data_IF_640508383993
#
_entry.id   IF_640508383993
#
_cell.length_a   1.000
_cell.length_b   1.000
_cell.length_c   1.000
_cell.angle_alpha   90.00
_cell.angle_beta   90.00
_cell.angle_gamma   90.00
#
_symmetry.space_group_name_H-M   'P 1'
#
loop_
_entity.id
_entity.type
_entity.pdbx_description
1 polymer ?
#
# COMPACT_ATOMS: atom_id res chain seq x y z
N UNK A 1 -9.83 25.49 72.18
CA UNK A 1 -11.13 26.39 71.08
C UNK A 1 -10.68 26.02 69.96
N UNK A 2 -12.18 26.31 69.12
CA UNK A 2 -12.24 24.90 68.11
C UNK A 2 -11.66 25.62 66.56
N UNK A 3 -11.69 24.63 65.54
CA UNK A 3 -11.24 25.50 63.75
C UNK A 3 -12.82 25.23 63.89
N UNK A 4 -13.12 26.16 62.53
CA UNK A 4 -14.19 25.80 61.54
C UNK A 4 -13.77 25.08 60.34
N UNK A 5 -14.57 24.04 60.34
CA UNK A 5 -14.76 23.56 58.93
C UNK A 5 -15.41 24.52 57.92
N UNK A 6 -15.02 24.13 56.23
CA UNK A 6 -15.47 24.91 54.97
C UNK A 6 -15.20 24.07 54.36
N UNK A 7 -15.97 22.82 54.17
CA UNK A 7 -16.30 22.23 53.32
C UNK A 7 -17.00 23.26 51.91
N UNK A 8 -15.79 23.49 50.70
CA UNK A 8 -15.93 23.25 49.16
C UNK A 8 -16.06 22.45 48.41
N UNK A 9 -16.98 21.73 47.93
CA UNK A 9 -16.76 20.37 47.20
C UNK A 9 -17.05 21.38 45.23
N UNK A 10 -16.06 21.78 45.16
CA UNK A 10 -15.88 21.93 43.57
C UNK A 10 -15.84 20.68 42.90
N UNK A 11 -16.95 20.48 42.35
CA UNK A 11 -17.07 19.37 41.25
C UNK A 11 -17.07 19.90 40.11
N UNK A 12 -15.69 20.08 39.51
CA UNK A 12 -15.66 20.47 38.05
C UNK A 12 -15.69 19.23 37.20
N UNK A 13 -17.09 18.98 36.99
CA UNK A 13 -17.34 18.01 35.97
C UNK A 13 -17.24 18.87 34.64
N UNK A 14 -16.03 18.30 34.37
CA UNK A 14 -15.23 18.77 32.66
C UNK A 14 -16.16 17.76 31.79
N UNK A 15 -17.20 18.24 31.05
CA UNK A 15 -17.79 17.78 30.19
C UNK A 15 -16.62 17.95 28.86
N UNK A 16 -15.90 16.59 29.01
CA UNK A 16 -15.25 16.12 27.50
C UNK A 16 -15.97 16.13 26.25
N UNK A 17 -16.83 17.32 25.64
CA UNK A 17 -17.25 17.42 24.21
C UNK A 17 -16.66 16.12 23.62
N UNK A 18 -17.07 15.21 23.46
CA UNK A 18 -16.59 14.11 22.38
C UNK A 18 -16.97 14.58 21.19
N UNK A 19 -15.89 14.89 20.76
CA UNK A 19 -15.43 15.49 19.36
C UNK A 19 -15.98 14.40 18.48
N UNK A 20 -16.98 14.77 17.98
CA UNK A 20 -17.28 13.60 16.72
C UNK A 20 -16.43 13.88 15.29
N UNK A 21 -16.21 12.54 14.98
CA UNK A 21 -15.13 12.26 13.97
C UNK A 21 -16.12 12.29 12.58
N UNK A 22 -15.58 13.33 11.95
CA UNK A 22 -16.32 13.15 10.46
C UNK A 22 -15.46 12.23 9.56
N UNK A 23 -16.46 11.77 9.18
CA UNK A 23 -16.44 10.40 8.00
C UNK A 23 -16.42 10.45 6.57
N UNK A 24 -15.71 10.40 5.73
CA UNK A 24 -16.01 10.20 4.05
C UNK A 24 -15.99 8.91 4.19
N UNK A 25 -17.19 8.40 3.21
CA UNK A 25 -17.15 6.99 3.00
C UNK A 25 -17.11 6.82 1.43
N UNK A 26 -16.22 5.72 1.43
CA UNK A 26 -16.43 5.27 -0.37
C UNK A 26 -16.54 4.04 -0.32
N UNK A 27 -17.32 3.64 -1.79
CA UNK A 27 -17.48 2.11 -1.76
C UNK A 27 -17.05 1.63 -3.04
N UNK A 28 -16.72 0.19 -3.28
CA UNK A 28 -16.45 -0.53 -4.30
C UNK A 28 -18.12 -0.95 -4.88
N UNK A 29 -17.97 -1.52 -6.33
CA UNK A 29 -19.27 -1.84 -7.17
C UNK A 29 -19.93 -2.71 -6.95
N UNK A 30 -19.28 -4.24 -5.76
CA UNK A 30 -19.44 -5.02 -5.34
C UNK A 30 -21.08 -5.41 -4.48
N UNK A 31 -21.48 -6.14 -4.62
CA UNK A 31 -22.95 -6.48 -4.35
C UNK A 31 -22.91 -6.40 -2.80
N UNK A 32 -21.36 -6.86 -1.83
CA UNK A 32 -21.69 -7.12 -0.44
C UNK A 32 -21.40 -5.07 -0.08
N UNK A 33 -20.24 -4.16 -0.97
CA UNK A 33 -19.94 -2.81 -0.22
C UNK A 33 -21.25 -2.14 -0.76
N UNK A 34 -21.83 -2.64 -1.55
CA UNK A 34 -23.17 -1.96 -2.13
C UNK A 34 -24.28 -1.52 -1.11
N UNK A 35 -24.40 -3.35 -0.64
CA UNK A 35 -25.12 -3.53 0.90
C UNK A 35 -24.65 -2.54 2.03
N UNK A 36 -23.63 -2.70 2.24
CA UNK A 36 -22.91 -1.81 3.54
C UNK A 36 -22.68 -0.39 3.27
N UNK A 37 -22.85 0.03 2.31
CA UNK A 37 -23.13 1.33 1.34
C UNK A 37 -24.66 2.03 2.19
N UNK A 38 -25.58 1.07 2.13
CA UNK A 38 -27.20 1.61 2.61
C UNK A 38 -27.22 1.37 4.36
N UNK A 39 -26.55 0.38 4.82
CA UNK A 39 -26.33 0.08 6.17
C UNK A 39 -25.43 1.47 6.72
N UNK A 40 -24.27 2.00 6.06
CA UNK A 40 -23.56 2.85 6.73
C UNK A 40 -24.39 4.44 6.51
N UNK A 41 -24.49 4.51 5.55
CA UNK A 41 -25.33 5.55 4.83
C UNK A 41 -26.41 6.48 5.77
N UNK A 42 -27.12 5.09 6.30
CA UNK A 42 -28.29 5.44 7.19
C UNK A 42 -28.50 5.66 8.58
N UNK A 43 -26.46 5.79 8.92
CA UNK A 43 -26.47 5.60 10.38
C UNK A 43 -25.34 6.80 10.61
N UNK A 44 -24.65 7.10 9.49
CA UNK A 44 -23.65 8.02 9.48
C UNK A 44 -23.65 9.15 8.39
N UNK A 45 -23.45 10.16 8.38
CA UNK A 45 -23.36 11.27 7.93
C UNK A 45 -22.02 11.25 7.08
N UNK A 46 -22.57 11.18 5.51
CA UNK A 46 -21.02 11.66 4.81
C UNK A 46 -20.34 12.64 4.31
N UNK A 47 -19.54 12.98 5.16
CA UNK A 47 -18.65 14.43 4.66
C UNK A 47 -17.95 14.43 3.54
N UNK A 48 -17.61 15.62 3.02
CA UNK A 48 -16.41 15.41 1.64
C UNK A 48 -15.44 14.72 2.26
N UNK A 49 -14.53 14.27 1.60
CA UNK A 49 -13.31 13.94 1.37
C UNK A 49 -12.06 14.61 2.29
N UNK A 50 -12.45 16.07 1.64
CA UNK A 50 -12.10 17.43 2.17
C UNK A 50 -11.88 17.87 3.44
N UNK A 51 -13.00 17.48 4.08
CA UNK A 51 -13.56 17.74 5.66
C UNK A 51 -13.42 17.05 6.44
N UNK A 52 -13.60 15.76 5.77
CA UNK A 52 -13.14 14.69 6.81
C UNK A 52 -12.21 14.49 7.65
N UNK A 53 -12.29 13.55 9.19
CA UNK A 53 -11.34 13.60 9.70
C UNK A 53 -10.58 12.05 9.05
N UNK A 54 -11.47 10.94 8.62
CA UNK A 54 -10.70 9.77 8.48
C UNK A 54 -11.47 9.10 7.13
N UNK A 55 -10.96 8.13 6.15
CA UNK A 55 -11.49 8.09 5.12
C UNK A 55 -11.68 6.91 4.75
N UNK A 56 -12.94 6.21 5.03
CA UNK A 56 -13.57 4.99 5.09
C UNK A 56 -14.02 4.08 3.91
N UNK A 57 -12.80 3.26 3.37
CA UNK A 57 -12.96 2.41 2.45
C UNK A 57 -13.47 1.32 2.42
N UNK A 58 -14.79 0.95 1.58
CA UNK A 58 -15.68 -0.30 1.77
C UNK A 58 -15.25 -1.17 0.63
N UNK A 59 -14.58 -2.07 0.36
CA UNK A 59 -14.01 -3.22 -0.59
C UNK A 59 -13.32 -4.12 -0.23
N UNK A 60 -12.25 -4.38 -1.39
CA UNK A 60 -11.25 -5.53 -1.05
C UNK A 60 -9.89 -4.57 -1.32
N UNK A 61 -8.61 -5.25 -1.17
CA UNK A 61 -7.79 -4.62 -0.79
C UNK A 61 -7.21 -3.56 -2.65
N UNK A 62 -7.61 -4.36 -3.72
CA UNK A 62 -7.85 -3.63 -4.94
C UNK A 62 -8.24 -2.20 -4.96
N UNK A 63 -9.65 -2.28 -4.35
CA UNK A 63 -9.94 -0.67 -4.17
C UNK A 63 -9.31 0.07 -3.26
N UNK A 64 -8.98 -0.40 -2.06
CA UNK A 64 -8.14 0.51 -0.98
C UNK A 64 -7.10 0.97 -1.72
N UNK A 65 -6.38 0.48 -2.75
CA UNK A 65 -4.94 0.98 -3.38
C UNK A 65 -5.65 2.19 -4.27
N UNK A 66 -6.57 1.93 -5.07
CA UNK A 66 -7.20 2.73 -5.82
C UNK A 66 -7.65 4.30 -5.32
N UNK A 67 -8.47 3.55 -3.61
CA UNK A 67 -8.67 4.77 -2.82
C UNK A 67 -7.56 5.96 -2.17
N UNK A 68 -6.42 5.02 -1.99
CA UNK A 68 -4.96 5.49 -1.27
C UNK A 68 -4.51 6.49 -2.59
N UNK A 69 -4.32 6.07 -3.94
CA UNK A 69 -4.37 7.30 -4.85
C UNK A 69 -4.59 8.01 -5.23
N UNK A 70 -6.38 7.72 -5.24
CA UNK A 70 -7.40 8.79 -5.58
C UNK A 70 -7.25 10.09 -4.40
N UNK A 71 -6.77 9.35 -3.22
CA UNK A 71 -7.13 10.57 -2.20
C UNK A 71 -5.99 11.08 -1.38
N UNK A 72 -5.10 10.40 -1.48
CA UNK A 72 -3.54 11.22 -0.90
C UNK A 72 -3.62 12.41 -0.91
N UNK A 73 -4.18 13.71 -2.08
CA UNK A 73 -3.86 14.90 -1.98
C UNK A 73 -4.61 15.48 -0.37
N UNK A 74 -5.25 14.13 0.39
CA UNK A 74 -6.13 15.26 1.50
C UNK A 74 -4.98 14.83 2.67
N UNK A 75 -4.41 13.76 2.75
CA UNK A 75 -3.38 13.30 3.77
C UNK A 75 -4.38 12.99 4.46
N UNK A 76 -5.28 12.48 4.71
CA UNK A 76 -5.89 11.79 5.66
C UNK A 76 -6.02 10.49 5.94
N UNK A 77 -5.94 9.81 7.13
CA UNK A 77 -5.73 8.32 7.35
C UNK A 77 -7.14 8.05 6.84
N UNK A 78 -6.69 6.49 6.63
CA UNK A 78 -7.92 5.38 6.01
C UNK A 78 -8.33 4.39 6.80
N UNK A 79 -9.46 4.05 7.01
CA UNK A 79 -9.88 2.86 7.61
C UNK A 79 -10.62 1.74 6.48
N UNK A 80 -10.03 0.76 6.27
CA UNK A 80 -10.94 0.08 5.48
C UNK A 80 -11.88 -1.05 5.67
N UNK A 81 -12.52 -1.35 5.20
CA UNK A 81 -13.73 -2.22 6.08
C UNK A 81 -13.93 -3.39 4.50
N UNK A 82 -13.45 -4.62 4.71
CA UNK A 82 -13.38 -5.74 4.09
C UNK A 82 -14.80 -6.18 3.85
N UNK A 83 -14.85 -6.39 2.18
CA UNK A 83 -16.23 -6.43 1.65
C UNK A 83 -16.17 -7.87 0.84
N UNK A 84 -14.81 -8.33 0.79
CA UNK A 84 -14.61 -9.46 0.01
C UNK A 84 -13.96 -10.76 0.81
N UNK A 85 -13.43 -11.69 0.09
CA UNK A 85 -13.19 -13.01 0.87
C UNK A 85 -11.68 -12.63 1.86
N UNK A 86 -10.95 -11.75 1.11
CA UNK A 86 -9.49 -11.72 1.55
C UNK A 86 -9.40 -10.42 1.47
N UNK A 87 -8.43 -10.04 2.89
CA UNK A 87 -8.14 -8.35 2.66
C UNK A 87 -6.81 -7.81 3.49
N UNK A 88 -5.76 -7.60 3.24
CA UNK A 88 -4.90 -7.61 3.98
C UNK A 88 -4.76 -6.25 4.23
N UNK A 89 -5.24 -5.02 3.66
CA UNK A 89 -4.74 -4.08 3.78
C UNK A 89 -6.29 -3.64 4.78
N UNK A 90 -7.39 -4.58 4.78
CA UNK A 90 -8.63 -4.32 5.15
C UNK A 90 -8.68 -4.57 6.87
N UNK A 91 -10.18 -4.17 7.64
CA UNK A 91 -10.11 -4.73 8.99
C UNK A 91 -12.02 -5.26 8.38
N UNK A 92 -12.03 -6.17 9.32
CA UNK A 92 -13.25 -6.94 9.60
C UNK A 92 -14.39 -6.16 9.81
N UNK A 93 -15.68 -6.04 9.25
CA UNK A 93 -16.89 -5.88 9.29
C UNK A 93 -17.17 -5.86 10.58
N UNK A 94 -17.04 -5.08 11.25
CA UNK A 94 -18.58 -5.01 12.37
C UNK A 94 -19.39 -4.02 12.48
N UNK A 95 -20.64 -4.31 12.59
CA UNK A 95 -22.14 -3.51 12.47
C UNK A 95 -22.18 -2.72 13.54
N UNK A 96 -21.37 -2.50 14.88
CA UNK A 96 -21.48 -1.93 16.27
C UNK A 96 -20.50 -0.87 15.94
N UNK A 97 -20.43 0.21 16.39
CA UNK A 97 -19.44 1.33 17.03
C UNK A 97 -18.09 1.18 16.02
N UNK A 98 -18.51 1.48 14.82
CA UNK A 98 -17.05 2.10 13.84
C UNK A 98 -16.99 3.27 14.19
N UNK A 99 -16.87 4.40 14.77
CA UNK A 99 -16.41 5.55 15.66
C UNK A 99 -15.08 5.41 16.81
N UNK A 100 -15.93 4.13 17.45
CA UNK A 100 -14.82 3.62 18.85
C UNK A 100 -14.01 2.31 17.80
N UNK A 101 -14.24 2.02 17.04
CA UNK A 101 -13.02 0.93 16.55
C UNK A 101 -12.52 2.32 15.49
N UNK A 102 -12.35 3.30 15.31
CA UNK A 102 -11.47 4.02 14.24
C UNK A 102 -10.65 5.16 15.70
N UNK A 103 -11.29 5.59 16.54
CA UNK A 103 -10.63 5.95 17.54
C UNK A 103 -9.38 4.96 18.05
N UNK A 104 -9.94 3.76 18.41
CA UNK A 104 -8.97 3.00 18.77
C UNK A 104 -7.87 2.02 18.59
N UNK A 105 -8.02 2.27 16.80
CA UNK A 105 -7.17 2.18 15.52
C UNK A 105 -5.68 1.35 15.76
N UNK A 106 -4.99 1.26 15.47
CA UNK A 106 -3.53 1.44 15.37
C UNK A 106 -3.23 2.36 14.26
N UNK A 107 -2.62 2.94 13.87
CA UNK A 107 -1.60 3.85 12.73
C UNK A 107 -0.72 3.12 11.77
N UNK A 108 -0.86 2.88 10.92
CA UNK A 108 0.19 2.59 10.56
C UNK A 108 0.68 3.04 8.80
N UNK A 109 1.87 3.93 9.27
CA UNK A 109 2.14 4.89 7.68
C UNK A 109 2.89 4.20 6.57
N UNK A 110 2.55 4.17 5.49
CA UNK A 110 3.45 3.50 4.25
C UNK A 110 4.34 4.78 3.62
N UNK A 111 4.82 4.66 3.08
CA UNK A 111 5.42 5.79 1.93
C UNK A 111 5.73 4.83 0.73
N UNK A 112 4.71 5.37 -0.53
CA UNK A 112 4.34 4.68 -2.32
C UNK A 112 5.82 4.70 -2.66
N UNK A 113 6.12 3.76 -3.72
CA UNK A 113 6.88 4.13 -4.92
C UNK A 113 6.50 4.95 -5.72
N UNK A 114 7.22 5.45 -5.99
CA UNK A 114 7.61 7.03 -7.24
C UNK A 114 8.08 6.17 -8.08
N UNK A 115 7.37 6.54 -9.60
CA UNK A 115 7.51 5.71 -10.47
C UNK A 115 7.27 6.66 -11.95
N UNK A 116 8.67 6.76 -12.38
CA UNK A 116 8.92 7.59 -13.62
C UNK A 116 9.19 7.02 -14.64
N UNK A 117 8.40 6.93 -15.79
CA UNK A 117 8.48 5.98 -16.80
C UNK A 117 9.11 6.46 -18.67
N UNK A 118 9.74 6.14 -19.39
CA UNK A 118 10.14 6.91 -20.43
C UNK A 118 9.75 5.75 -21.64
N UNK A 119 8.68 6.25 -22.51
CA UNK A 119 8.35 5.44 -23.46
C UNK A 119 8.79 5.87 -24.89
N UNK A 120 8.70 5.67 -26.08
CA UNK A 120 8.74 6.04 -27.14
C UNK A 120 8.17 7.46 -27.62
N UNK A 121 7.25 8.13 -26.96
CA UNK A 121 6.42 9.21 -27.18
C UNK A 121 6.51 9.78 -25.65
N UNK A 122 7.50 11.14 -25.92
CA UNK A 122 7.44 12.11 -25.17
C UNK A 122 6.80 12.44 -23.52
N UNK A 123 6.42 11.53 -22.29
CA UNK A 123 5.23 11.48 -21.83
C UNK A 123 6.14 10.64 -20.75
N UNK A 124 6.97 12.02 -19.69
CA UNK A 124 6.99 11.58 -18.18
C UNK A 124 5.49 10.94 -17.55
N UNK A 125 5.27 9.91 -17.71
CA UNK A 125 3.78 10.04 -16.54
C UNK A 125 4.53 9.29 -15.26
N UNK A 126 4.65 9.99 -14.15
CA UNK A 126 4.72 9.96 -13.07
C UNK A 126 3.72 8.87 -12.16
N UNK A 127 3.74 7.92 -11.50
CA UNK A 127 2.93 7.40 -10.99
C UNK A 127 2.96 7.15 -9.31
N UNK A 128 2.20 6.30 -8.34
CA UNK A 128 2.56 6.11 -7.23
C UNK A 128 2.15 4.45 -6.86
N UNK A 129 2.94 3.66 -6.32
CA UNK A 129 2.78 2.67 -6.26
C UNK A 129 2.86 2.31 -4.77
N UNK A 130 1.80 0.92 -3.92
CA UNK A 130 1.74 1.32 -2.57
C UNK A 130 2.28 -0.36 -2.63
N UNK A 131 2.16 -1.09 -2.77
CA UNK A 131 2.67 -2.84 -2.90
C UNK A 131 3.79 -2.53 -3.74
N UNK A 132 3.57 -2.77 -5.18
CA UNK A 132 4.58 -3.13 -5.71
C UNK A 132 4.83 -2.48 -7.17
N UNK A 133 5.93 -1.73 -8.16
CA UNK A 133 6.16 -1.79 -9.22
C UNK A 133 6.70 -3.23 -10.07
N UNK A 134 5.79 -4.13 -11.03
CA UNK A 134 6.76 -4.95 -11.97
C UNK A 134 7.08 -4.50 -13.44
N UNK A 135 7.70 -5.35 -13.65
CA UNK A 135 8.30 -5.16 -15.04
C UNK A 135 7.75 -6.71 -15.96
N UNK A 136 6.81 -6.73 -16.84
CA UNK A 136 6.85 -7.86 -17.36
C UNK A 136 6.57 -8.27 -19.30
N UNK A 137 7.21 -9.29 -19.50
CA UNK A 137 6.96 -9.60 -20.99
C UNK A 137 5.51 -8.75 -21.37
N UNK A 138 5.49 -8.35 -23.05
CA UNK A 138 4.35 -7.94 -23.54
C UNK A 138 3.63 -9.42 -24.61
N UNK A 139 4.69 -10.12 -24.68
CA UNK A 139 4.84 -11.16 -26.03
C UNK A 139 5.45 -12.25 -25.46
N UNK A 140 5.13 -13.46 -25.89
CA UNK A 140 6.18 -14.86 -25.82
C UNK A 140 7.19 -14.53 -25.63
N UNK A 141 8.32 -13.37 -25.73
CA UNK A 141 9.38 -13.26 -25.60
C UNK A 141 9.64 -12.89 -24.25
N UNK A 142 10.77 -13.94 -23.74
CA UNK A 142 11.51 -13.05 -22.91
C UNK A 142 11.82 -11.45 -22.77
N UNK A 143 11.92 -10.88 -21.38
CA UNK A 143 12.34 -9.78 -21.17
C UNK A 143 14.10 -9.61 -21.43
N UNK A 144 14.20 -8.20 -21.56
CA UNK A 144 16.27 -8.36 -21.76
C UNK A 144 16.25 -6.95 -20.99
N UNK A 145 16.54 -7.17 -19.89
CA UNK A 145 16.84 -5.78 -18.38
C UNK A 145 18.02 -5.64 -18.04
N UNK A 146 18.30 -4.21 -17.66
CA UNK A 146 19.68 -3.70 -17.74
C UNK A 146 19.16 -3.40 -15.67
N UNK A 147 19.33 -3.71 -14.65
CA UNK A 147 19.36 -3.72 -13.82
C UNK A 147 20.46 -2.28 -13.05
N UNK A 148 19.96 -0.94 -12.71
CA UNK A 148 21.24 -0.32 -12.03
C UNK A 148 20.42 0.21 -10.81
N UNK A 149 21.26 0.76 -9.74
CA UNK A 149 20.69 1.06 -8.42
C UNK A 149 22.19 2.58 -8.19
N UNK A 150 21.88 3.58 -8.03
CA UNK A 150 22.37 4.72 -7.87
C UNK A 150 23.51 4.72 -8.84
N UNK A 151 23.25 4.30 -10.17
CA UNK A 151 24.08 4.67 -11.18
C UNK A 151 24.95 3.22 -11.40
N UNK A 152 25.15 2.45 -10.30
CA UNK A 152 25.40 1.24 -10.56
C UNK A 152 24.90 0.19 -11.05
N UNK A 153 25.59 -0.74 -12.29
CA UNK A 153 24.83 -1.52 -12.70
C UNK A 153 25.34 -2.74 -11.83
N UNK A 154 23.74 -3.34 -11.47
CA UNK A 154 23.89 -4.50 -10.74
C UNK A 154 23.52 -5.88 -11.45
N UNK A 155 22.68 -5.78 -12.65
CA UNK A 155 22.44 -6.89 -13.68
C UNK A 155 22.93 -6.32 -14.51
N UNK A 156 23.38 -6.59 -15.63
CA UNK A 156 23.91 -5.93 -17.34
C UNK A 156 22.82 -6.85 -18.17
N UNK A 157 22.17 -7.63 -18.10
CA UNK A 157 21.09 -8.23 -18.44
C UNK A 157 20.45 -9.38 -17.63
N UNK A 158 19.25 -9.35 -17.37
CA UNK A 158 18.38 -9.92 -17.26
C UNK A 158 17.32 -10.42 -17.83
N UNK A 159 17.53 -11.96 -18.10
CA UNK A 159 16.48 -12.53 -19.18
C UNK A 159 15.37 -13.45 -18.37
N UNK A 160 14.38 -13.41 -18.33
CA UNK A 160 12.93 -13.65 -17.90
C UNK A 160 11.49 -13.45 -18.30
N UNK A 161 10.74 -14.07 -17.35
CA UNK A 161 8.95 -13.29 -17.54
C UNK A 161 9.05 -11.45 -17.24
N UNK A 162 9.62 -10.93 -15.97
CA UNK A 162 9.98 -9.91 -15.82
C UNK A 162 11.06 -9.83 -14.68
N UNK A 163 10.46 -8.56 -13.75
CA UNK A 163 11.23 -8.35 -12.36
C UNK A 163 10.67 -6.95 -11.47
N UNK A 164 9.90 -7.85 -10.32
CA UNK A 164 9.39 -6.79 -9.48
C UNK A 164 10.04 -6.04 -8.61
N UNK A 165 9.51 -4.81 -7.93
CA UNK A 165 10.30 -3.86 -7.00
C UNK A 165 9.13 -3.68 -6.06
N UNK A 166 8.97 -4.27 -4.86
CA UNK A 166 8.45 -4.34 -3.65
C UNK A 166 8.84 -3.55 -2.06
N UNK A 167 7.37 -2.81 -2.04
CA UNK A 167 7.85 -2.34 -0.57
C UNK A 167 7.29 -3.35 0.51
N UNK A 168 7.62 -3.12 1.53
CA UNK A 168 7.41 -3.75 2.92
C UNK A 168 5.91 -3.86 3.05
N UNK A 169 4.82 -3.25 2.52
CA UNK A 169 3.26 -3.57 2.58
C UNK A 169 2.82 -4.31 0.98
N UNK A 170 3.87 -4.34 0.75
CA UNK A 170 3.80 -5.70 -0.87
C UNK A 170 4.18 -6.33 -0.78
N UNK A 171 5.25 -7.00 0.25
CA UNK A 171 6.19 -7.91 0.69
C UNK A 171 5.37 -9.41 0.31
N UNK A 172 3.97 -9.43 0.95
CA UNK A 172 2.98 -10.04 1.35
C UNK A 172 2.16 -10.40 0.00
N UNK A 173 2.03 -9.73 -0.81
CA UNK A 173 1.51 -9.57 -2.56
C UNK A 173 2.03 -10.41 -3.72
N UNK A 174 2.15 -9.86 -4.44
CA UNK A 174 2.63 -10.43 -5.77
C UNK A 174 4.30 -10.73 -5.23
N UNK A 175 4.73 -9.97 -4.57
CA UNK A 175 6.44 -10.50 -4.31
C UNK A 175 6.15 -11.69 -3.55
N UNK A 176 5.40 -11.97 -2.53
CA UNK A 176 5.12 -13.66 -2.35
C UNK A 176 4.92 -14.60 -3.02
N UNK A 177 3.76 -14.24 -4.15
CA UNK A 177 3.58 -15.43 -5.27
C UNK A 177 4.67 -15.70 -6.21
N UNK A 178 5.64 -14.94 -5.99
CA UNK A 178 6.83 -15.01 -7.40
C UNK A 178 8.53 -15.49 -5.97
N UNK A 179 8.02 -15.59 -4.98
CA UNK A 179 9.08 -16.60 -3.95
C UNK A 179 10.05 -15.31 -3.32
N UNK A 180 9.74 -13.74 -3.61
CA UNK A 180 10.18 -13.00 -3.11
C UNK A 180 10.37 -12.49 -1.30
N UNK A 181 11.08 -12.12 -0.66
CA UNK A 181 11.54 -11.93 0.43
C UNK A 181 9.76 -11.17 1.14
N UNK A 182 9.91 -11.55 2.45
CA UNK A 182 8.59 -11.06 3.62
C UNK A 182 9.59 -10.08 4.19
N UNK A 183 9.26 -8.59 3.75
CA UNK A 183 9.90 -7.50 4.76
C UNK A 183 8.94 -6.76 6.02
N UNK A 184 9.47 -6.79 7.13
CA UNK A 184 8.95 -6.02 8.02
C UNK A 184 8.74 -4.61 7.69
N UNK A 185 7.41 -3.88 8.08
CA UNK A 185 7.09 -3.13 7.56
C UNK A 185 8.13 -1.69 8.05
N UNK A 186 9.15 -2.20 8.81
CA UNK A 186 9.66 -1.20 9.66
C UNK A 186 11.41 -1.18 9.07
N UNK A 187 11.53 -2.00 8.28
CA UNK A 187 12.87 -2.17 7.85
C UNK A 187 13.75 -1.26 6.79
N UNK A 188 12.80 -0.48 6.89
CA UNK A 188 13.50 0.58 5.17
C UNK A 188 13.95 -0.07 4.24
N UNK A 189 13.70 -1.07 4.19
CA UNK A 189 14.27 -1.96 3.13
C UNK A 189 13.17 -2.09 1.49
N UNK A 190 13.56 -2.37 0.44
CA UNK A 190 12.86 -2.46 -0.64
C UNK A 190 13.14 -3.51 -1.42
N UNK A 191 12.46 -5.26 -1.85
CA UNK A 191 12.62 -6.40 -2.51
C UNK A 191 12.95 -5.92 -3.77
N UNK A 192 14.30 -6.34 -4.53
CA UNK A 192 14.21 -6.46 -6.16
C UNK A 192 13.50 -7.68 -6.30
N UNK A 193 13.05 -8.59 -6.99
CA UNK A 193 12.39 -10.43 -7.23
C UNK A 193 12.13 -10.30 -8.83
N UNK A 194 13.04 -11.52 -9.19
CA UNK A 194 13.07 -11.81 -10.69
C UNK A 194 11.39 -12.77 -10.59
N UNK A 195 10.91 -12.46 -11.92
CA UNK A 195 10.02 -13.41 -12.33
C UNK A 195 10.58 -14.55 -13.36
N UNK A 196 10.56 -15.45 -12.70
CA UNK A 196 10.94 -16.68 -13.72
C UNK A 196 12.14 -16.50 -14.55
N UNK A 197 13.23 -15.92 -14.08
CA UNK A 197 14.77 -15.61 -14.04
C UNK A 197 15.33 -17.01 -15.01
N UNK A 198 15.94 -16.74 -16.54
CA UNK A 198 16.51 -18.01 -17.38
C UNK A 198 17.65 -17.03 -16.74
N UNK A 199 18.33 -15.75 -17.24
CA UNK A 199 19.59 -16.08 -16.96
C UNK A 199 19.97 -13.77 -16.04
N UNK A 200 20.31 -14.27 -15.12
CA UNK A 200 21.66 -15.20 -14.14
C UNK A 200 21.05 -16.34 -13.89
N UNK A 201 21.05 -17.26 -14.12
CA UNK A 201 20.67 -19.02 -13.41
C UNK A 201 20.92 -18.50 -12.07
N UNK A 202 19.50 -19.01 -11.19
CA UNK A 202 19.45 -18.76 -9.71
C UNK A 202 19.75 -17.73 -8.62
N UNK A 203 19.85 -16.09 -9.18
CA UNK A 203 19.31 -14.86 -9.11
C UNK A 203 17.71 -14.73 -8.46
N UNK A 204 18.39 -14.92 -6.98
CA UNK A 204 16.80 -15.02 -6.15
C UNK A 204 15.98 -13.36 -6.29
N UNK A 205 17.10 -12.27 -6.49
CA UNK A 205 16.95 -11.29 -6.33
C UNK A 205 17.77 -10.76 -5.43
N UNK A 206 17.64 -8.95 -4.61
CA UNK A 206 18.40 -8.61 -3.52
C UNK A 206 17.59 -7.88 -2.58
N UNK A 207 17.88 -7.58 -1.85
CA UNK A 207 17.15 -6.70 -0.49
C UNK A 207 17.84 -5.78 -0.61
N UNK A 208 17.57 -4.18 -0.36
CA UNK A 208 17.99 -2.97 -0.61
C UNK A 208 17.47 -1.76 0.13
N UNK A 209 18.30 -1.04 0.51
CA UNK A 209 17.51 0.28 1.14
C UNK A 209 16.73 0.95 0.06
N UNK A 210 14.85 1.74 1.29
CA UNK A 210 14.27 2.58 0.78
C UNK A 210 14.54 3.70 0.05
N UNK A 211 15.80 4.18 0.35
CA UNK A 211 16.66 4.95 0.08
C UNK A 211 17.09 5.42 -1.26
N UNK A 212 17.54 4.43 -1.63
CA UNK A 212 18.09 4.27 -3.20
C UNK A 212 17.50 4.57 -4.11
N UNK A 213 18.39 4.75 -5.56
CA UNK A 213 17.52 5.23 -6.88
C UNK A 213 17.49 3.70 -7.77
N UNK A 214 16.60 3.03 -8.36
CA UNK A 214 16.38 1.92 -9.32
C UNK A 214 15.86 2.36 -10.46
N UNK A 215 17.00 1.93 -11.71
CA UNK A 215 16.60 2.38 -12.72
C UNK A 215 17.44 1.01 -13.55
N UNK A 216 15.27 0.69 -14.21
CA UNK A 216 15.52 -0.66 -15.54
C UNK A 216 15.83 -0.27 -16.10
N UNK A 217 16.02 -0.48 -17.29
CA UNK A 217 16.67 -0.39 -18.42
C UNK A 217 16.23 -1.32 -19.81
N UNK A 218 15.20 -1.67 -20.66
CA UNK A 218 14.56 -2.49 -21.72
C UNK A 218 15.94 -2.22 -22.43
N UNK A 219 16.67 -3.91 -22.75
CA UNK A 219 17.52 -3.48 -23.56
C UNK A 219 17.29 -3.81 -24.83
N UNK A 220 16.04 -4.06 -25.27
CA UNK A 220 15.78 -4.57 -26.63
C UNK A 220 14.00 -4.35 -26.76
N UNK A 221 13.58 -2.97 -26.92
CA UNK A 221 12.17 -2.86 -26.65
C UNK A 221 11.68 -2.99 -28.31
N UNK A 222 12.29 -3.06 -29.23
CA UNK A 222 11.31 -3.65 -30.55
C UNK A 222 10.86 -4.79 -30.30
N UNK A 223 11.99 -5.94 -30.01
CA UNK A 223 11.78 -7.75 -30.23
C UNK A 223 11.03 -7.84 -28.56
N UNK A 224 11.37 -7.38 -27.63
CA UNK A 224 11.25 -7.85 -26.29
C UNK A 224 10.56 -6.75 -25.40
N UNK A 225 9.33 -6.33 -26.09
CA UNK A 225 8.38 -4.97 -25.89
C UNK A 225 7.72 -5.89 -24.02
N UNK A 226 7.81 -4.80 -23.05
CA UNK A 226 7.70 -4.88 -21.44
C UNK A 226 6.71 -3.88 -21.43
N UNK A 227 5.70 -4.17 -20.35
CA UNK A 227 5.11 -3.19 -19.47
C UNK A 227 5.09 -3.15 -18.11
N UNK A 228 5.10 -2.19 -18.01
CA UNK A 228 5.05 -1.89 -16.61
C UNK A 228 3.84 -1.58 -15.74
N UNK A 229 3.67 -2.50 -14.23
CA UNK A 229 2.49 -2.29 -14.04
C UNK A 229 2.58 -1.84 -12.11
N UNK A 230 2.15 -0.72 -12.09
CA UNK A 230 1.99 0.02 -10.55
C UNK A 230 1.16 -0.65 -10.08
N UNK A 231 0.74 -1.26 -9.19
CA UNK A 231 -0.07 -1.64 -8.46
C UNK A 231 -1.17 -2.64 -9.21
N UNK A 232 -1.93 -1.90 -9.65
CA UNK A 232 -3.30 -2.23 -10.71
C UNK A 232 -3.08 -1.16 -12.35
N UNK A 233 -2.42 -0.36 -11.95
CA UNK A 233 -2.04 0.78 -13.04
C UNK A 233 -0.53 0.01 -14.17
N UNK A 234 -1.36 -0.33 -15.51
CA UNK A 234 -0.23 -1.03 -16.92
C UNK A 234 0.04 0.44 -17.49
N UNK A 235 0.79 0.79 -17.61
CA UNK A 235 1.50 1.25 -18.69
C UNK A 235 2.88 0.51 -19.67
N UNK A 236 2.20 0.33 -20.98
CA UNK A 236 3.14 -0.32 -22.12
C UNK A 236 4.17 0.10 -23.05
N UNK A 237 4.75 -0.45 -23.49
CA UNK A 237 5.81 -0.22 -24.48
C UNK A 237 6.88 1.15 -23.49
N UNK A 238 7.46 0.30 -22.38
CA UNK A 238 8.57 0.72 -21.40
C UNK A 238 9.66 0.63 -22.12
N UNK A 239 10.45 1.26 -22.11
CA UNK A 239 12.21 1.66 -22.91
C UNK A 239 12.84 1.50 -21.32
N UNK A 240 12.12 2.92 -19.89
CA UNK A 240 13.12 2.44 -19.15
C UNK A 240 11.99 2.89 -18.02
N UNK A 241 12.03 2.63 -16.78
CA UNK A 241 11.69 2.80 -15.55
C UNK A 241 12.48 3.17 -14.56
N UNK A 242 12.20 4.63 -13.76
CA UNK A 242 13.18 4.90 -12.69
C UNK A 242 12.06 4.70 -11.24
N UNK A 243 12.78 4.59 -10.49
CA UNK A 243 11.73 3.85 -9.17
C UNK A 243 12.69 4.39 -7.71
N UNK A 244 11.82 4.97 -6.99
CA UNK A 244 12.40 5.82 -5.69
C UNK A 244 11.02 5.46 -4.62
N UNK A 245 11.07 5.39 -3.46
CA UNK A 245 10.80 5.66 -2.60
C UNK A 245 9.91 7.08 -2.20
N UNK A 246 8.67 7.65 -2.72
CA UNK A 246 8.28 9.02 -2.16
C UNK A 246 8.27 9.11 -0.66
N UNK A 247 9.39 9.69 0.32
CA UNK A 247 9.16 9.97 1.49
C UNK A 247 8.00 11.30 1.92
N UNK A 248 8.33 11.64 0.99
CA UNK A 248 6.94 13.11 1.10
C UNK A 248 5.08 12.83 1.02
N UNK A 249 5.35 11.27 0.61
CA UNK A 249 4.28 10.78 0.33
C UNK A 249 3.97 10.32 1.76
N UNK A 250 2.78 10.17 2.67
CA UNK A 250 2.54 9.00 3.66
C UNK A 250 1.30 9.04 3.59
N UNK A 251 0.93 7.34 3.62
CA UNK A 251 -0.01 7.43 3.89
C UNK A 251 -0.80 6.61 4.86
N UNK A 252 -1.39 6.99 5.57
CA UNK A 252 -1.65 6.74 7.02
C UNK A 252 -2.89 5.25 6.72
N UNK A 253 -2.52 4.12 7.07
CA UNK A 253 -3.72 3.16 7.24
C UNK A 253 -4.22 3.23 8.42
N UNK A 254 -5.37 2.64 9.23
CA UNK A 254 -6.15 2.31 10.74
C UNK A 254 -6.64 0.93 10.35
N UNK A 255 -5.87 0.46 11.41
CA UNK A 255 -6.26 -1.01 11.47
C UNK A 255 -6.68 -1.15 13.46
N UNK A 256 -7.83 -2.14 13.48
CA UNK A 256 -7.77 -2.86 14.23
C UNK A 256 -7.11 -3.26 15.44
N UNK A 257 -6.81 -3.29 16.61
CA UNK A 257 -5.62 -3.09 17.17
C UNK A 257 -5.14 -4.69 16.97
N UNK A 258 -5.94 -5.87 17.13
CA UNK A 258 -6.35 -7.04 16.68
C UNK A 258 -5.21 -7.71 15.27
N UNK A 259 -5.33 -6.81 14.50
CA UNK A 259 -5.05 -7.07 13.18
C UNK A 259 -4.50 -5.90 12.26
N UNK A 260 -3.18 -5.43 13.38
CA UNK A 260 -2.32 -4.73 12.87
C UNK A 260 -1.84 -5.03 11.51
N UNK A 261 -1.41 -4.21 11.08
CA UNK A 261 -0.50 -4.67 9.04
C UNK A 261 0.80 -5.31 9.80
N UNK A 262 1.62 -4.73 11.32
CA UNK A 262 2.34 -5.69 11.10
C UNK A 262 2.29 -6.91 12.02
N UNK A 263 0.91 -7.17 12.68
CA UNK A 263 0.88 -8.58 13.14
C UNK A 263 0.61 -9.33 11.65
N UNK A 264 0.22 -8.93 11.04
CA UNK A 264 -0.15 -10.00 9.50
C UNK A 264 1.54 -9.88 9.07
N UNK A 265 2.21 -9.08 8.66
CA UNK A 265 3.12 -9.55 7.93
C UNK A 265 4.20 -10.75 8.84
N UNK A 266 4.13 -10.17 10.48
CA UNK A 266 4.98 -11.24 10.95
C UNK A 266 3.69 -12.70 11.34
N UNK A 267 2.77 -12.93 10.89
CA UNK A 267 1.99 -14.04 11.05
C UNK A 267 2.48 -14.63 9.22
N UNK A 268 2.22 -14.06 8.70
CA UNK A 268 3.14 -14.41 7.03
C UNK A 268 4.37 -14.89 7.10
N UNK A 269 5.36 -14.29 7.69
CA UNK A 269 6.95 -15.02 7.88
C UNK A 269 6.93 -15.96 8.87
N UNK A 270 5.94 -16.05 9.75
CA UNK A 270 6.17 -17.63 11.07
C UNK A 270 5.42 -18.37 9.26
N UNK A 271 4.50 -18.42 8.80
CA UNK A 271 4.16 -19.25 8.29
C UNK A 271 4.82 -19.51 6.90
N UNK A 272 5.74 -19.19 6.45
CA UNK A 272 6.75 -19.45 5.41
C UNK A 272 7.98 -20.04 5.91
N UNK A 273 7.70 -20.44 7.30
CA UNK A 273 8.99 -21.15 8.20
C UNK A 273 8.60 -22.83 7.96
N UNK A 274 7.30 -22.95 8.41
CA UNK A 274 6.76 -24.14 8.08
C UNK A 274 5.88 -25.21 6.79
N UNK A 275 7.00 -24.31 6.01
CA UNK A 275 5.84 -24.31 3.95
C UNK A 275 7.84 -25.22 3.47
#
# INVERSE_FOLDING_TARGET
NPCPFGSASSSLAEGTKKKMIKLHFTFDKTKNSQNLKKKLLNKYKNHSAKTSSVIVVAGGDGYMLNSLKKYVKFKKPFYGINCGTYGFLMNRYASKNLEKKIIRAKKTTINPLQIVSCNNKVHKKALIAVNEVSLFRQTKQTVSLKLEIEKKTIIKKLIGDGVLISTPAGSTAYNLSVHGPILSLNSGKLAITPISPFRPRRWKGKIISNSVKIKLTNLDPKKRPVAAVADNIEIRNIKSLTIKTNKNINLTLLHDPERSLVKRIKIEQIRKNFN
#
